data_IF_571570647903
#
_entry.id   IF_571570647903
#
_cell.length_a   1.000
_cell.length_b   1.000
_cell.length_c   1.000
_cell.angle_alpha   90.00
_cell.angle_beta   90.00
_cell.angle_gamma   90.00
#
_symmetry.space_group_name_H-M   'P 1'
#
loop_
_entity.id
_entity.type
_entity.pdbx_description
1 polymer ?
#
# COMPACT_ATOMS: atom_id res chain seq x y z
N UNK A 1 -17.04 -13.17 -19.79
CA UNK A 1 -16.66 -14.83 -20.41
C UNK A 1 -16.97 -15.89 -19.43
N UNK A 2 -17.77 -16.95 -20.24
CA UNK A 2 -17.90 -18.35 -19.21
C UNK A 2 -16.73 -19.04 -19.23
N UNK A 3 -17.22 -19.97 -18.15
CA UNK A 3 -15.82 -21.13 -17.70
C UNK A 3 -15.70 -21.74 -18.60
N UNK A 4 -16.30 -22.25 -19.13
CA UNK A 4 -16.50 -22.97 -20.79
C UNK A 4 -16.38 -22.68 -22.09
N UNK A 5 -16.09 -21.60 -21.99
CA UNK A 5 -15.99 -20.87 -23.29
C UNK A 5 -14.12 -20.57 -23.15
N UNK A 6 -13.81 -20.34 -21.66
CA UNK A 6 -12.11 -20.41 -21.86
C UNK A 6 -12.10 -21.30 -22.04
N UNK A 7 -12.02 -22.20 -21.93
CA UNK A 7 -11.25 -23.87 -21.49
C UNK A 7 -10.94 -24.10 -23.48
N UNK A 8 -12.39 -23.53 -23.94
CA UNK A 8 -12.45 -23.93 -25.60
C UNK A 8 -11.22 -22.99 -26.66
N UNK A 9 -11.55 -21.80 -25.73
CA UNK A 9 -9.95 -21.42 -26.59
C UNK A 9 -8.61 -21.27 -25.89
N UNK A 10 -8.41 -22.66 -24.78
CA UNK A 10 -7.07 -23.08 -24.49
C UNK A 10 -6.83 -24.37 -25.22
N UNK A 11 -7.86 -24.62 -25.79
CA UNK A 11 -8.07 -26.36 -26.47
C UNK A 11 -7.32 -25.91 -27.97
N UNK A 12 -7.46 -24.46 -28.25
CA UNK A 12 -7.14 -24.27 -30.16
C UNK A 12 -5.12 -24.18 -29.55
N UNK A 13 -4.93 -24.07 -28.70
CA UNK A 13 -3.62 -23.85 -28.25
C UNK A 13 -2.72 -25.16 -28.31
N UNK A 14 -1.38 -25.25 -28.86
CA UNK A 14 -0.41 -26.01 -28.65
C UNK A 14 -0.40 -27.00 -27.42
N UNK A 15 -0.50 -28.17 -27.06
CA UNK A 15 0.17 -28.55 -25.40
C UNK A 15 1.39 -27.47 -24.64
N UNK A 16 2.56 -26.89 -25.59
CA UNK A 16 3.13 -26.00 -25.00
C UNK A 16 2.40 -24.87 -24.78
N UNK A 17 1.91 -24.25 -25.77
CA UNK A 17 1.60 -23.12 -25.39
C UNK A 17 0.42 -22.84 -24.27
N UNK A 18 -0.35 -23.71 -23.78
CA UNK A 18 -1.54 -24.45 -22.66
C UNK A 18 -0.71 -24.12 -21.80
N UNK A 19 0.70 -25.42 -21.43
CA UNK A 19 1.54 -25.22 -20.44
C UNK A 19 2.14 -23.72 -19.90
N UNK A 20 2.52 -23.32 -20.77
CA UNK A 20 2.77 -21.49 -20.64
C UNK A 20 1.48 -20.98 -20.40
N UNK A 21 0.70 -20.71 -20.58
CA UNK A 21 -0.87 -20.04 -19.77
C UNK A 21 -0.85 -20.27 -18.78
N UNK A 22 -1.18 -21.62 -18.21
CA UNK A 22 -1.41 -22.10 -16.88
C UNK A 22 -0.22 -21.63 -16.11
N UNK A 23 1.25 -21.78 -16.62
CA UNK A 23 2.42 -21.16 -15.94
C UNK A 23 2.26 -19.94 -15.35
N UNK A 24 1.60 -19.12 -16.59
CA UNK A 24 1.58 -17.65 -15.96
C UNK A 24 0.51 -17.61 -15.08
N UNK A 25 -0.36 -18.14 -15.28
CA UNK A 25 -1.87 -18.01 -14.41
C UNK A 25 -1.38 -18.35 -13.21
N UNK A 26 -0.66 -19.20 -12.69
CA UNK A 26 -0.44 -19.54 -11.35
C UNK A 26 0.59 -18.66 -10.70
N UNK A 27 1.85 -18.41 -11.17
CA UNK A 27 2.55 -17.25 -11.29
C UNK A 27 2.20 -16.08 -11.14
N UNK A 28 0.99 -15.07 -11.32
CA UNK A 28 -0.32 -14.34 -11.34
C UNK A 28 -0.86 -14.93 -9.95
N UNK A 29 -1.48 -15.74 -9.61
CA UNK A 29 -2.08 -15.95 -8.69
C UNK A 29 -1.47 -16.26 -6.93
N UNK A 30 0.15 -16.81 -7.44
CA UNK A 30 0.83 -16.43 -5.92
C UNK A 30 1.10 -14.90 -6.00
N UNK A 31 1.99 -14.32 -6.79
CA UNK A 31 1.63 -12.59 -6.73
C UNK A 31 0.75 -12.00 -5.55
N UNK A 32 -0.50 -11.92 -6.37
CA UNK A 32 -1.70 -11.92 -5.61
C UNK A 32 -1.78 -12.42 -4.66
N UNK A 33 -1.72 -13.54 -3.50
CA UNK A 33 -1.51 -14.03 -2.55
C UNK A 33 -0.56 -13.47 -1.67
N UNK A 34 0.50 -13.39 -2.07
CA UNK A 34 2.03 -12.58 -1.86
C UNK A 34 1.45 -11.05 -1.40
N UNK A 35 1.05 -10.72 -2.55
CA UNK A 35 0.96 -8.69 -2.33
C UNK A 35 -0.57 -8.56 -1.67
N UNK A 36 -1.25 -9.63 -1.12
CA UNK A 36 -2.22 -9.41 -0.59
C UNK A 36 -1.60 -9.46 1.64
N UNK A 37 -1.11 -7.83 2.06
CA UNK A 37 -0.39 -7.99 2.79
C UNK A 37 -1.39 -8.45 3.80
N UNK A 38 -0.76 -9.39 4.92
CA UNK A 38 -1.95 -9.90 5.86
C UNK A 38 -2.23 -8.20 7.20
N UNK A 39 -3.49 -8.52 6.89
CA UNK A 39 -3.70 -7.56 8.11
C UNK A 39 -2.82 -6.91 9.16
N UNK A 40 -2.41 -6.69 9.43
CA UNK A 40 -1.14 -6.21 10.30
C UNK A 40 -2.07 -6.22 12.24
N UNK A 41 -1.65 -7.29 12.47
CA UNK A 41 -2.18 -7.55 13.77
C UNK A 41 -2.44 -6.18 14.47
N UNK A 42 -3.40 -5.79 14.94
CA UNK A 42 -4.09 -4.08 15.25
C UNK A 42 -2.93 -3.75 16.19
N UNK A 43 -2.37 -4.81 16.76
CA UNK A 43 -1.53 -4.02 17.95
C UNK A 43 0.00 -3.87 17.30
N UNK A 44 0.58 -4.36 16.22
CA UNK A 44 1.44 -4.34 15.73
C UNK A 44 0.83 -2.31 14.81
N UNK A 45 0.36 -2.53 14.18
CA UNK A 45 0.22 -1.39 13.82
C UNK A 45 -0.07 0.32 14.64
N UNK A 46 -0.63 0.09 15.54
CA UNK A 46 -0.81 1.16 16.66
C UNK A 46 0.46 1.19 17.26
N UNK A 47 1.30 0.57 17.12
CA UNK A 47 2.72 0.80 17.69
C UNK A 47 3.27 1.55 16.95
N UNK A 48 3.37 0.86 15.31
CA UNK A 48 3.97 1.53 14.44
C UNK A 48 3.32 2.85 14.38
N UNK A 49 2.34 3.43 14.54
CA UNK A 49 1.78 4.79 14.22
C UNK A 49 2.15 5.73 15.43
N UNK A 50 2.41 4.89 17.01
CA UNK A 50 3.07 5.46 17.53
C UNK A 50 4.41 6.16 17.70
N UNK A 51 5.00 5.14 17.42
CA UNK A 51 6.35 5.52 16.94
C UNK A 51 6.39 6.37 15.77
N UNK A 52 5.89 6.66 14.45
CA UNK A 52 5.94 7.86 14.03
C UNK A 52 5.45 9.02 14.55
N UNK A 53 4.13 9.02 15.08
CA UNK A 53 3.79 10.16 15.73
C UNK A 53 4.92 10.86 16.97
N UNK A 54 5.81 9.70 17.31
CA UNK A 54 6.90 10.29 18.55
C UNK A 54 7.89 11.06 17.67
N UNK A 55 8.22 10.29 16.57
CA UNK A 55 9.54 10.78 15.85
C UNK A 55 9.09 12.14 15.00
N UNK A 56 8.01 12.32 14.63
CA UNK A 56 7.10 13.56 13.99
C UNK A 56 6.61 14.73 15.09
N UNK A 57 7.11 14.72 16.39
CA UNK A 57 6.17 15.46 17.46
C UNK A 57 7.61 16.45 17.40
N UNK A 58 8.62 16.91 17.27
CA UNK A 58 9.65 17.77 17.29
C UNK A 58 8.90 18.87 16.37
N UNK A 59 8.40 18.06 14.77
CA UNK A 59 8.00 19.24 13.64
C UNK A 59 6.82 20.05 13.82
N UNK A 60 6.17 19.30 14.83
CA UNK A 60 4.66 19.84 15.61
C UNK A 60 5.26 20.59 16.79
N UNK A 61 5.93 20.86 17.04
CA UNK A 61 6.35 21.61 18.57
C UNK A 61 6.49 23.12 17.95
N UNK A 62 6.04 24.13 18.93
CA UNK A 62 6.14 25.15 18.48
C UNK A 62 7.42 25.74 18.09
N UNK A 63 6.87 26.55 16.63
CA UNK A 63 8.67 27.27 16.38
C UNK A 63 9.31 25.61 15.43
N UNK A 64 8.72 24.86 15.42
CA UNK A 64 9.29 23.67 14.46
C UNK A 64 8.75 24.01 12.96
N UNK A 65 9.68 23.00 12.29
CA UNK A 65 9.00 23.07 10.73
C UNK A 65 7.59 23.27 9.99
N UNK A 66 6.92 22.37 10.74
CA UNK A 66 5.02 22.34 10.03
C UNK A 66 4.46 23.45 11.45
N UNK A 67 5.38 24.59 12.20
CA UNK A 67 4.53 25.28 13.10
C UNK A 67 5.37 26.69 12.87
N UNK A 68 6.17 26.41 12.02
CA UNK A 68 7.10 28.12 11.73
C UNK A 68 6.47 29.12 11.23
N UNK A 69 5.17 28.78 10.63
CA UNK A 69 4.32 29.77 9.96
C UNK A 69 3.51 30.15 10.91
N UNK A 70 2.62 29.48 12.08
CA UNK A 70 2.11 29.82 12.90
C UNK A 70 2.58 30.85 14.21
N UNK A 71 4.48 30.93 14.11
CA UNK A 71 4.95 31.76 14.95
C UNK A 71 4.90 33.54 14.32
N UNK A 72 4.61 33.59 13.25
CA UNK A 72 4.63 34.82 12.03
C UNK A 72 3.03 36.32 12.84
N UNK A 73 1.98 34.95 13.19
CA UNK A 73 1.05 35.06 13.61
C UNK A 73 0.60 36.03 15.18
N UNK A 74 2.34 35.72 15.95
CA UNK A 74 2.16 36.12 17.21
C UNK A 74 2.92 37.44 17.46
N UNK A 75 2.66 38.04 16.02
CA UNK A 75 3.40 39.73 16.05
C UNK A 75 2.26 40.51 17.45
N UNK A 76 2.66 40.93 18.44
CA UNK A 76 2.11 42.18 18.88
C UNK A 76 1.82 42.90 18.06
N UNK A 77 0.36 43.14 17.48
CA UNK A 77 -0.16 44.54 16.90
C UNK A 77 -0.13 45.80 18.59
N UNK A 78 1.04 45.95 17.96
CA UNK A 78 0.84 47.53 18.61
C UNK A 78 1.36 48.61 17.69
N UNK A 79 0.12 49.81 17.84
CA UNK A 79 0.49 50.60 16.99
C UNK A 79 0.99 52.18 17.58
#
# INVERSE_FOLDING_TARGET
MKRVDFLKELQKLTPAERLAVIEAAVKQLRADLECTPEPEPLALRKKKMAAAAQALQADYAAGGELTAFTALDAEDFHA
#
